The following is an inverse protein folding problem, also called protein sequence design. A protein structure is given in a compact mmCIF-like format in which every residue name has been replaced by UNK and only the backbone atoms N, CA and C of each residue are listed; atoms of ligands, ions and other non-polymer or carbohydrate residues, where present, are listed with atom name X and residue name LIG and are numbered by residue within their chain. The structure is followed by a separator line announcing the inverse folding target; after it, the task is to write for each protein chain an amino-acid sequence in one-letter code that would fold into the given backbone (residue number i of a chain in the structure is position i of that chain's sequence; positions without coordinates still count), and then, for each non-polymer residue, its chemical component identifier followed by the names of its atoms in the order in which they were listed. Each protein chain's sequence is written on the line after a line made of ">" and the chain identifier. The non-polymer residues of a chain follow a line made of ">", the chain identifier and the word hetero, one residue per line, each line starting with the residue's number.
data_IF_227627219954
#
_entry.id   IF_227627219954
#
_cell.length_a   1.000
_cell.length_b   1.000
_cell.length_c   1.000
_cell.angle_alpha   90.00
_cell.angle_beta   90.00
_cell.angle_gamma   90.00
#
_symmetry.space_group_name_H-M   'P 1'
#
loop_
_entity.id
_entity.type
_entity.pdbx_description
1 polymer ?
#
# COMPACT_ATOMS: atom_id res chain seq x y z
N UNK A 1 -7.17 0.83 -8.31
CA UNK A 1 -6.28 0.33 -7.01
C UNK A 1 -5.92 -0.73 -6.53
N UNK A 2 -6.77 -2.30 -7.20
CA UNK A 2 -6.28 -3.33 -7.04
C UNK A 2 -4.84 -3.93 -8.28
N UNK A 3 -5.64 -3.22 -9.08
CA UNK A 3 -3.95 -3.31 -9.90
C UNK A 3 -2.65 -3.08 -9.34
N UNK A 4 -2.80 -1.33 -9.11
CA UNK A 4 -1.46 -0.93 -8.28
C UNK A 4 -1.19 -1.64 -7.23
N UNK A 5 -1.93 -2.12 -6.57
CA UNK A 5 -1.51 -3.19 -5.12
C UNK A 5 -0.97 -4.54 -5.50
N UNK A 6 -1.26 -4.95 -6.83
CA UNK A 6 -0.61 -6.41 -7.22
C UNK A 6 0.87 -5.83 -7.94
N UNK A 7 0.56 -4.55 -8.26
CA UNK A 7 1.86 -4.45 -8.74
C UNK A 7 3.28 -4.41 -7.77
N UNK A 8 2.47 -4.17 -6.13
CA UNK A 8 3.49 -4.20 -5.21
C UNK A 8 4.59 -5.73 -4.95
N UNK A 9 3.88 -6.37 -5.44
CA UNK A 9 3.85 -7.73 -5.30
C UNK A 9 5.51 -8.55 -5.69
N UNK A 10 5.94 -7.89 -6.90
CA UNK A 10 7.18 -8.22 -7.37
C UNK A 10 8.28 -6.93 -6.77
N UNK A 11 8.13 -6.45 -6.26
CA UNK A 11 8.88 -5.15 -5.38
C UNK A 11 8.81 -5.72 -4.08
N UNK A 12 8.15 -6.27 -3.19
CA UNK A 12 8.31 -6.69 -1.91
C UNK A 12 9.18 -8.28 -1.94
N UNK A 13 8.91 -8.64 -3.37
CA UNK A 13 9.98 -9.66 -3.64
C UNK A 13 11.28 -9.93 -3.92
N UNK A 14 11.64 -8.26 -4.25
CA UNK A 14 12.96 -7.82 -4.96
C UNK A 14 13.11 -7.06 -2.94
N UNK A 15 12.54 -6.62 -2.18
CA UNK A 15 13.07 -6.11 -1.10
C UNK A 15 13.06 -4.54 -1.83
N UNK A 16 12.62 -4.28 -2.77
CA UNK A 16 12.40 -2.51 -3.28
C UNK A 16 11.61 -1.57 -2.36
N UNK A 17 11.85 -1.91 -0.82
CA UNK A 17 10.60 -0.72 -0.34
C UNK A 17 10.68 1.35 -0.94
N UNK A 18 11.89 1.53 -1.12
CA UNK A 18 11.33 3.26 -2.08
C UNK A 18 10.83 2.32 -2.97
N UNK A 19 10.13 1.47 -3.64
CA UNK A 19 9.70 1.32 -5.11
C UNK A 19 7.70 1.11 -3.67
N UNK A 20 7.93 0.25 -3.02
CA UNK A 20 6.77 0.22 -2.69
C UNK A 20 6.07 1.35 -1.69
N UNK A 21 7.05 2.17 -1.22
CA UNK A 21 6.36 3.41 -0.54
C UNK A 21 6.04 4.25 -1.42
N UNK A 22 6.92 4.37 -2.70
CA UNK A 22 6.52 4.93 -3.84
C UNK A 22 4.99 4.81 -4.40
N UNK A 23 4.62 3.55 -4.64
CA UNK A 23 3.19 3.13 -4.87
C UNK A 23 2.28 3.64 -3.84
N UNK A 24 2.74 2.98 -2.70
CA UNK A 24 1.84 3.61 -1.73
C UNK A 24 1.07 4.90 -0.98
N UNK A 25 2.07 5.49 -1.42
CA UNK A 25 2.08 6.94 -1.58
C UNK A 25 1.45 8.17 -2.83
N UNK A 26 1.55 7.10 -3.63
CA UNK A 26 1.11 7.12 -5.44
C UNK A 26 -0.65 7.34 -5.34
N UNK A 27 -1.20 8.22 -6.21
CA UNK A 27 -2.26 7.87 -6.81
C UNK A 27 -2.59 6.50 -7.27
N UNK A 28 -3.52 5.46 -7.30
CA UNK A 28 -4.40 6.05 -7.23
C UNK A 28 -4.66 5.55 -5.50
N UNK A 29 -3.49 5.00 -4.58
CA UNK A 29 -3.87 3.86 -3.48
C UNK A 29 -3.71 4.98 -2.68
N UNK A 30 -3.21 6.18 -2.53
CA UNK A 30 -3.11 7.12 -1.80
C UNK A 30 -4.96 7.63 -1.19
N UNK A 31 -5.82 7.38 -1.61
CA UNK A 31 -6.82 8.27 -1.70
C UNK A 31 -7.41 6.96 -0.64
N UNK A 32 -6.95 6.01 -0.82
CA UNK A 32 -7.88 5.59 0.60
C UNK A 32 -7.46 5.62 1.82
N UNK A 33 -6.49 6.88 1.99
CA UNK A 33 -5.78 7.24 3.68
C UNK A 33 -6.20 8.92 3.44
N UNK A 34 -7.38 8.90 2.54
CA UNK A 34 -8.11 10.69 2.41
C UNK A 34 -9.61 10.30 3.04
N UNK A 35 -9.92 11.18 3.66
CA UNK A 35 -11.34 11.38 3.90
C UNK A 35 -12.12 11.29 2.73
N UNK A 36 -13.17 10.22 2.74
CA UNK A 36 -14.09 10.07 1.58
C UNK A 36 -13.51 9.61 0.46
N UNK A 37 -12.19 8.72 -0.06
CA UNK A 37 -11.75 8.92 -0.91
C UNK A 37 -11.11 10.31 -1.70
N UNK A 38 -10.95 10.94 -0.63
CA UNK A 38 -9.99 12.27 -1.39
C UNK A 38 -11.12 13.48 -1.64
N UNK A 39 -12.76 12.84 -1.78
CA UNK A 39 -13.97 13.84 -1.74
C UNK A 39 -14.22 14.91 -1.06
N UNK A 40 -13.58 14.47 0.67
CA UNK A 40 -13.40 15.38 1.73
C UNK A 40 -14.70 14.92 2.40
N UNK A 41 -15.63 14.58 1.78
CA UNK A 41 -17.05 14.29 2.68
C UNK A 41 -17.80 13.29 2.17
N UNK A 42 -18.45 12.36 3.09
CA UNK A 42 -19.36 10.97 2.45
C UNK A 42 -20.80 11.70 1.82
N UNK A 43 -21.10 13.18 1.40
CA UNK A 43 -22.20 13.91 1.40
C UNK A 43 -21.56 13.81 -0.68
N UNK A 44 -20.53 14.02 -0.80
CA UNK A 44 -19.51 14.56 -1.66
C UNK A 44 -19.35 13.21 -2.88
N UNK A 45 -19.06 12.19 -1.52
CA UNK A 45 -18.75 10.53 -2.26
C UNK A 45 -20.13 10.07 -2.95
N UNK A 46 -21.42 10.47 -2.30
CA UNK A 46 -22.81 9.86 -2.07
C UNK A 46 -22.87 10.31 -4.07
N UNK A 47 -22.71 12.06 -3.81
CA UNK A 47 -23.55 12.59 -5.46
C UNK A 47 -22.09 11.75 -6.44
N UNK A 48 -21.35 11.60 -6.40
CA UNK A 48 -19.75 11.22 -7.59
C UNK A 48 -20.34 9.98 -7.51
N UNK A 49 -20.21 9.48 -6.85
CA UNK A 49 -20.56 7.69 -7.11
C UNK A 49 -21.86 7.51 -7.30
N UNK A 50 -22.88 7.67 -7.05
CA UNK A 50 -24.60 8.44 -7.47
C UNK A 50 -25.22 7.03 -6.25
N UNK A 51 -24.09 6.93 -5.26
CA UNK A 51 -24.77 5.83 -4.32
C UNK A 51 -25.71 7.01 -2.86
N UNK A 52 -26.61 6.39 -2.44
CA UNK A 52 -27.39 6.62 -1.12
C UNK A 52 -26.27 7.25 -0.29
N UNK A 53 -26.41 7.91 0.47
CA UNK A 53 -25.92 8.19 2.13
C UNK A 53 -25.48 7.14 3.04
N UNK A 54 -25.94 6.46 3.19
CA UNK A 54 -25.92 5.00 3.95
C UNK A 54 -24.63 4.18 3.14
N UNK A 55 -25.09 3.63 1.92
CA UNK A 55 -24.05 3.23 1.19
C UNK A 55 -22.76 3.95 0.86
N UNK A 56 -22.94 5.14 0.77
CA UNK A 56 -21.55 5.65 0.38
C UNK A 56 -20.73 6.05 1.97
N UNK A 57 -21.60 6.18 3.23
CA UNK A 57 -20.93 6.41 4.98
C UNK A 57 -19.99 4.49 4.80
N UNK A 58 -21.04 3.42 4.46
CA UNK A 58 -20.25 2.05 4.07
C UNK A 58 -19.15 2.08 3.33
N UNK A 59 -18.97 2.73 2.14
CA UNK A 59 -17.90 2.95 1.51
C UNK A 59 -16.90 3.81 2.08
N UNK A 60 -17.14 4.89 2.33
CA UNK A 60 -15.90 5.79 3.50
C UNK A 60 -15.55 4.82 4.31
N UNK A 61 -16.09 4.29 4.92
CA UNK A 61 -15.62 3.03 6.39
C UNK A 61 -14.87 2.13 5.62
N UNK A 62 -15.08 1.33 4.80
CA UNK A 62 -14.40 0.63 3.77
C UNK A 62 -13.55 0.69 3.58
N UNK A 63 -13.06 2.03 3.36
CA UNK A 63 -11.88 2.94 2.66
C UNK A 63 -11.03 3.71 3.26
N UNK A 64 -11.68 3.16 4.62
CA UNK A 64 -10.39 3.66 5.82
C UNK A 64 -10.25 2.45 6.27
N UNK A 65 -10.70 1.09 6.03
CA UNK A 65 -10.09 0.05 6.60
C UNK A 65 -8.83 -0.11 5.98
N UNK A 66 -9.22 -0.30 4.69
CA UNK A 66 -8.35 -0.25 3.36
C UNK A 66 -7.28 0.71 3.46
N UNK A 67 -7.11 1.83 4.26
CA UNK A 67 -6.33 2.93 4.45
C UNK A 67 -5.47 2.43 5.51
N UNK A 68 -5.76 2.20 6.10
CA UNK A 68 -5.13 1.63 7.30
C UNK A 68 -4.16 0.17 7.07
N UNK A 69 -4.77 -0.88 6.43
CA UNK A 69 -3.97 -1.98 6.10
C UNK A 69 -2.59 -1.32 4.97
N UNK A 70 -3.04 -0.05 4.36
CA UNK A 70 -2.14 -0.09 3.46
C UNK A 70 -1.16 1.12 4.10
N UNK A 71 -1.44 1.81 5.17
CA UNK A 71 -0.70 2.20 6.34
C UNK A 71 0.29 1.67 6.83
N UNK A 72 0.11 0.13 7.54
CA UNK A 72 0.92 -0.94 8.21
C UNK A 72 2.22 -1.14 7.22
N UNK A 73 1.53 -1.39 5.91
CA UNK A 73 2.31 -1.71 4.73
C UNK A 73 3.99 -0.54 4.52
N UNK A 74 3.29 0.17 4.49
CA UNK A 74 4.10 1.65 4.56
C UNK A 74 4.81 2.01 5.52
N UNK A 75 4.34 1.72 6.61
CA UNK A 75 5.52 1.36 7.81
C UNK A 75 6.31 0.38 8.16
N UNK A 76 5.70 -0.90 7.60
CA UNK A 76 6.89 -1.99 7.40
C UNK A 76 8.15 -1.41 6.09
N UNK A 77 7.36 -0.99 5.34
CA UNK A 77 8.89 -0.33 3.96
C UNK A 77 9.45 0.44 4.07
N UNK A 78 9.21 1.63 5.32
CA UNK A 78 9.82 2.48 5.35
C UNK A 78 10.85 2.23 6.73
N UNK A 79 10.41 1.24 7.77
CA UNK A 79 11.43 0.97 8.42
C UNK A 79 12.78 -0.11 8.21
N UNK A 80 12.26 -0.64 7.24
CA UNK A 80 12.96 -1.57 5.84
C UNK A 80 14.09 -1.08 5.24
N UNK A 81 13.61 0.11 5.09
CA UNK A 81 14.67 0.87 3.73
C UNK A 81 16.24 1.22 4.13
N UNK A 82 16.71 0.72 3.46
CA UNK A 82 18.05 1.25 3.75
C UNK A 82 18.59 2.37 2.70
N UNK A 83 19.16 3.58 3.52
CA UNK A 83 19.54 4.78 2.81
C UNK A 83 20.54 4.55 2.73
N UNK A 84 21.91 4.37 1.55
CA UNK A 84 22.92 4.78 1.72
C UNK A 84 23.41 6.07 0.78
N UNK A 85 24.04 6.98 1.75
CA UNK A 85 24.65 8.30 1.85
C UNK A 85 25.61 8.13 0.36
N UNK A 86 26.51 7.11 -0.10
CA UNK A 86 27.23 7.29 -0.97
C UNK A 86 27.31 6.07 -1.61
N UNK A 87 27.59 5.76 -3.10
CA UNK A 87 27.87 4.41 -3.72
C UNK A 87 28.95 3.52 -3.31
N UNK A 88 29.75 3.90 -2.78
CA UNK A 88 30.52 2.97 -2.14
C UNK A 88 30.11 1.91 -1.07
N UNK A 89 29.65 2.42 -0.39
CA UNK A 89 28.83 1.95 1.10
C UNK A 89 27.36 0.64 0.10
N UNK A 90 26.58 1.29 -0.60
CA UNK A 90 26.01 0.60 -0.88
C UNK A 90 26.46 -1.15 -1.74
N UNK A 91 27.33 -0.76 -2.52
CA UNK A 91 28.73 -1.55 -3.38
C UNK A 91 29.12 -3.16 -1.73
N UNK A 92 29.33 -2.27 -1.07
CA UNK A 92 29.85 -2.84 0.25
C UNK A 92 28.66 -4.07 0.52
N UNK A 93 27.71 -3.65 1.46
CA UNK A 93 26.59 -4.06 2.11
C UNK A 93 25.63 -4.80 0.55
N UNK A 94 25.81 -5.06 -0.93
CA UNK A 94 25.57 -5.49 -2.02
C UNK A 94 26.40 -6.84 -1.83
N UNK A 95 27.55 -6.82 -1.68
CA UNK A 95 28.81 -7.73 -1.99
C UNK A 95 28.66 -8.57 -0.41
N UNK A 96 28.60 -7.81 0.37
CA UNK A 96 28.34 -8.93 1.32
C UNK A 96 26.79 -9.83 2.01
N UNK A 97 25.84 -9.18 1.10
CA UNK A 97 24.38 -9.77 0.85
C UNK A 97 24.65 -10.70 0.10
N UNK A 98 25.59 -11.11 -1.24
CA UNK A 98 25.60 -11.87 -1.86
C UNK A 98 27.14 -13.00 -1.33
N UNK A 99 27.53 -12.91 -0.65
CA UNK A 99 28.76 -13.79 0.12
C UNK A 99 28.26 -14.40 0.89
N UNK A 100 26.99 -13.79 2.23
CA UNK A 100 26.32 -14.71 3.10
C UNK A 100 25.40 -15.16 2.48
N UNK A 101 25.00 -14.95 1.68
CA UNK A 101 23.51 -15.73 1.20
C UNK A 101 22.65 -15.41 1.84
N UNK A 102 22.34 -13.95 2.35
CA UNK A 102 21.10 -13.78 3.15
C UNK A 102 20.31 -13.77 2.40
N UNK A 103 18.91 -14.32 2.94
CA UNK A 103 17.84 -14.41 2.47
C UNK A 103 16.88 -13.50 3.47
N UNK A 104 15.94 -12.01 3.03
CA UNK A 104 15.25 -11.36 3.76
C UNK A 104 14.07 -12.44 3.97
N UNK A 105 13.33 -11.96 5.34
CA UNK A 105 12.44 -12.64 5.91
C UNK A 105 10.98 -12.14 5.31
N UNK A 106 10.21 -12.40 3.85
CA UNK A 106 9.16 -11.82 3.42
C UNK A 106 7.60 -12.32 3.94
N UNK A 107 7.43 -12.74 4.55
CA UNK A 107 6.24 -13.03 5.22
C UNK A 107 5.56 -12.22 5.89
N UNK A 108 5.29 -11.54 6.81
CA UNK A 108 5.11 -10.02 6.82
C UNK A 108 4.78 -9.50 6.09
N UNK A 109 5.55 -8.89 5.23
CA UNK A 109 5.48 -7.50 3.73
C UNK A 109 4.17 -8.20 3.02
N UNK A 110 4.54 -9.88 2.59
CA UNK A 110 3.73 -10.60 1.70
C UNK A 110 2.14 -10.47 3.08
N UNK A 111 2.02 -11.04 3.71
CA UNK A 111 0.33 -11.34 4.41
C UNK A 111 0.01 -9.42 4.73
N UNK A 112 1.07 -8.41 4.84
CA UNK A 112 0.46 -7.02 4.81
C UNK A 112 -0.08 -6.87 3.60
N UNK A 113 0.63 -7.13 2.28
CA UNK A 113 0.08 -6.93 1.20
C UNK A 113 -0.84 -7.53 0.64
N UNK A 114 -1.30 -8.97 1.17
CA UNK A 114 -2.59 -9.83 0.81
C UNK A 114 -3.61 -8.94 1.66
N UNK A 115 -3.58 -8.68 2.52
CA UNK A 115 -4.85 -8.03 3.29
C UNK A 115 -5.26 -6.18 2.63
N UNK A 116 -4.01 -5.98 1.81
CA UNK A 116 -4.26 -4.46 1.71
C UNK A 116 -5.00 -4.92 0.11
N UNK A 117 -5.05 -6.02 -0.21
CA UNK A 117 -5.56 -6.32 -1.91
C UNK A 117 -7.15 -6.83 -1.60
N UNK A 118 -7.63 -8.01 0.01
CA UNK A 118 -8.25 -8.48 0.25
C UNK A 118 -9.31 -6.66 0.76
N UNK A 119 -8.68 -6.13 1.29
CA UNK A 119 -9.77 -4.79 1.86
C UNK A 119 -10.01 -3.80 0.47
N UNK A 120 -9.44 -3.78 -0.71
CA UNK A 120 -9.59 -3.08 -1.67
C UNK A 120 -10.29 -3.88 -2.83
N UNK A 121 -10.56 -5.14 -2.60
CA UNK A 121 -11.31 -6.02 -3.49
C UNK A 121 -13.03 -6.41 -2.22
N UNK A 122 -13.10 -5.95 -1.26
CA UNK A 122 -14.13 -5.88 -0.47
C UNK A 122 -14.91 -4.42 -0.75
N UNK A 123 -13.97 -3.42 -0.57
CA UNK A 123 -14.30 -1.84 -1.09
C UNK A 123 -14.61 -2.08 -2.83
N UNK A 124 -14.55 -2.52 -3.62
CA UNK A 124 -14.58 -2.71 -4.84
C UNK A 124 -16.10 -3.32 -4.84
N UNK A 125 -16.56 -4.44 -4.50
CA UNK A 125 -17.73 -4.81 -4.13
C UNK A 125 -19.20 -4.43 -3.56
N UNK A 126 -18.50 -3.41 -3.16
CA UNK A 126 -19.53 -2.16 -2.22
C UNK A 126 -20.04 -0.96 -3.28
N UNK A 127 -19.13 -0.33 -4.59
CA UNK A 127 -19.43 0.13 -5.56
C UNK A 127 -19.84 -0.36 -6.53
N UNK A 128 -20.23 -1.81 -7.26
CA UNK A 128 -20.71 -2.47 -7.81
C UNK A 128 -22.38 -2.56 -7.51
#
# INVERSE_FOLDING_TARGET
>A
MLAEAEAMAPLVDKENWDGVLAKTRGAPLTLLKSAALGLGSVSALARTVSLSLAKAAEVSEAAAEAGVALQQLEDYAFSNRVVFFNMVDKNQVQQLSEETNYKAELDEPRELLADVKQQIQALAALLE
#
